data_IF_613775931019
#
_entry.id   IF_613775931019
#
_cell.length_a   1.000
_cell.length_b   1.000
_cell.length_c   1.000
_cell.angle_alpha   90.00
_cell.angle_beta   90.00
_cell.angle_gamma   90.00
#
_symmetry.space_group_name_H-M   'P 1'
#
loop_
_entity.id
_entity.type
_entity.pdbx_description
1 polymer ?
#
# COMPACT_ATOMS: atom_id res chain seq x y z
N UNK A 1 -9.83 -17.04 -19.52
CA UNK A 1 -9.36 -16.23 -18.65
C UNK A 1 -10.08 -15.00 -17.60
N UNK A 2 -11.09 -14.61 -18.82
CA UNK A 2 -12.18 -14.04 -17.78
C UNK A 2 -12.59 -14.90 -16.50
N UNK A 3 -13.15 -16.05 -16.67
CA UNK A 3 -13.55 -17.39 -15.60
C UNK A 3 -12.84 -16.83 -14.22
N UNK A 4 -11.56 -16.89 -14.17
CA UNK A 4 -10.43 -16.72 -13.48
C UNK A 4 -9.97 -15.02 -12.58
N UNK A 5 -10.23 -14.28 -13.70
CA UNK A 5 -9.96 -12.73 -13.10
C UNK A 5 -11.05 -12.38 -12.15
N UNK A 6 -12.32 -12.25 -12.64
CA UNK A 6 -13.25 -11.97 -12.06
C UNK A 6 -13.24 -12.08 -10.15
N UNK A 7 -13.69 -13.75 -10.16
CA UNK A 7 -12.68 -14.04 -8.68
C UNK A 7 -11.89 -13.67 -7.80
N UNK A 8 -10.90 -13.38 -8.64
CA UNK A 8 -9.55 -12.71 -7.75
C UNK A 8 -9.60 -11.53 -7.37
N UNK A 9 -10.17 -10.64 -8.37
CA UNK A 9 -10.19 -8.89 -8.20
C UNK A 9 -10.95 -8.73 -7.23
N UNK A 10 -11.99 -9.95 -6.80
CA UNK A 10 -13.28 -9.28 -5.69
C UNK A 10 -12.34 -9.67 -4.44
N UNK A 11 -12.02 -11.23 -4.43
CA UNK A 11 -10.67 -11.58 -3.53
C UNK A 11 -10.01 -10.26 -3.22
N UNK A 12 -9.39 -10.19 -3.91
CA UNK A 12 -8.28 -9.02 -3.64
C UNK A 12 -9.22 -7.27 -3.19
N UNK A 13 -10.12 -6.95 -3.39
CA UNK A 13 -10.63 -6.16 -2.83
C UNK A 13 -11.24 -6.11 -1.40
N UNK A 14 -11.96 -7.50 -1.43
CA UNK A 14 -12.42 -7.55 0.07
C UNK A 14 -11.03 -8.21 1.09
N UNK A 15 -10.33 -8.42 0.34
CA UNK A 15 -8.71 -8.49 1.33
C UNK A 15 -7.95 -7.09 1.91
N UNK A 16 -8.21 -6.03 0.46
CA UNK A 16 -8.18 -4.71 1.10
C UNK A 16 -8.83 -4.30 1.99
N UNK A 17 -10.25 -4.17 1.53
CA UNK A 17 -11.58 -3.60 2.76
C UNK A 17 -10.84 -4.08 3.99
N UNK A 18 -10.87 -5.32 4.16
CA UNK A 18 -10.45 -6.10 5.49
C UNK A 18 -9.38 -4.98 6.04
N UNK A 19 -8.08 -5.51 5.41
CA UNK A 19 -6.94 -4.83 5.94
C UNK A 19 -7.24 -3.25 6.44
N UNK A 20 -7.55 -2.47 5.51
CA UNK A 20 -8.09 -0.99 6.04
C UNK A 20 -8.97 -1.30 7.25
N UNK A 21 -9.87 -1.98 7.37
CA UNK A 21 -10.39 -1.50 8.09
C UNK A 21 -9.67 -2.54 9.90
N UNK A 22 -8.57 -3.11 9.85
CA UNK A 22 -8.25 -4.11 10.65
C UNK A 22 -6.91 -2.74 11.19
N UNK A 23 -6.78 -2.18 9.96
CA UNK A 23 -5.30 -1.18 10.22
C UNK A 23 -6.16 -0.35 11.27
N UNK A 24 -7.07 0.10 10.61
CA UNK A 24 -8.00 1.33 11.35
C UNK A 24 -8.10 1.06 12.99
N UNK A 25 -8.85 0.08 13.18
CA UNK A 25 -9.30 -0.93 14.34
C UNK A 25 -7.81 -0.69 15.21
N UNK A 26 -6.77 -1.64 14.23
CA UNK A 26 -5.60 -1.17 15.23
C UNK A 26 -4.81 -0.50 15.71
N UNK A 27 -5.14 0.67 14.84
CA UNK A 27 -4.58 2.62 15.27
C UNK A 27 -5.19 2.50 16.26
N UNK A 28 -6.73 2.41 16.68
CA UNK A 28 -7.44 3.07 17.74
C UNK A 28 -7.44 2.38 18.98
N UNK A 29 -7.14 1.02 18.96
CA UNK A 29 -7.14 0.07 20.11
C UNK A 29 -5.53 -0.15 20.75
N UNK A 30 -4.69 0.32 19.64
CA UNK A 30 -2.91 0.10 20.37
C UNK A 30 -2.66 1.84 20.50
N UNK A 31 -3.51 2.75 19.99
CA UNK A 31 -3.10 4.33 20.75
C UNK A 31 -1.90 4.55 20.50
N UNK A 32 -0.77 3.99 19.22
CA UNK A 32 0.19 4.12 19.26
C UNK A 32 0.76 5.48 19.08
N UNK A 33 1.95 5.56 20.10
CA UNK A 33 2.80 6.98 19.91
C UNK A 33 3.63 6.74 19.05
N UNK A 34 3.65 7.80 18.38
CA UNK A 34 5.00 8.24 17.04
C UNK A 34 6.18 8.93 17.79
N UNK A 35 7.32 7.93 17.87
CA UNK A 35 8.24 8.58 18.60
C UNK A 35 9.58 8.75 17.31
N UNK A 36 9.15 8.87 16.39
CA UNK A 36 10.00 8.97 15.19
C UNK A 36 9.92 10.27 14.95
N UNK A 37 11.20 11.88 15.10
CA UNK A 37 11.12 12.99 15.35
C UNK A 37 10.43 13.18 13.35
N UNK A 38 9.76 14.31 13.77
CA UNK A 38 8.94 14.85 12.46
C UNK A 38 10.28 15.42 11.55
N UNK A 39 11.62 15.78 11.75
CA UNK A 39 12.27 16.11 11.25
C UNK A 39 13.65 15.83 11.48
N UNK A 40 14.86 14.34 10.49
CA UNK A 40 15.82 14.16 10.65
C UNK A 40 17.00 15.04 10.09
N UNK A 41 16.66 15.82 9.17
CA UNK A 41 17.76 16.51 8.15
C UNK A 41 17.47 16.56 7.02
N UNK A 42 18.34 17.01 5.86
CA UNK A 42 18.43 17.40 4.42
C UNK A 42 18.78 15.77 3.51
N UNK A 43 19.05 14.84 4.52
CA UNK A 43 20.53 13.62 4.38
C UNK A 43 19.38 12.31 4.75
N UNK A 44 18.70 11.38 4.12
CA UNK A 44 18.48 10.52 4.87
C UNK A 44 19.59 9.68 4.97
N UNK A 45 19.34 8.68 6.36
CA UNK A 45 20.20 7.83 6.82
C UNK A 45 21.02 7.10 5.56
N UNK A 46 20.19 6.55 4.43
CA UNK A 46 20.59 5.99 2.89
C UNK A 46 22.14 6.93 2.60
N UNK A 47 22.17 8.17 2.50
CA UNK A 47 22.83 8.84 1.91
C UNK A 47 22.21 9.66 0.81
N UNK A 48 20.87 9.21 0.62
CA UNK A 48 20.62 10.03 0.01
C UNK A 48 19.93 11.27 0.09
N UNK A 49 19.94 12.10 -0.76
CA UNK A 49 19.27 13.85 -0.48
C UNK A 49 17.89 13.71 -0.27
N UNK A 50 17.02 14.48 0.37
CA UNK A 50 15.59 14.56 0.61
C UNK A 50 15.25 15.24 -1.14
N UNK A 51 15.99 16.11 -1.63
CA UNK A 51 15.55 16.28 -2.95
C UNK A 51 17.25 16.01 -4.07
N UNK A 52 16.76 15.39 -4.73
CA UNK A 52 15.50 15.17 -5.72
C UNK A 52 14.56 14.16 -5.32
N UNK A 53 14.96 13.32 -4.46
CA UNK A 53 14.69 11.66 -4.01
C UNK A 53 13.66 11.87 -3.19
N UNK A 54 13.05 12.68 -2.60
CA UNK A 54 11.65 12.44 -1.45
C UNK A 54 10.80 13.47 -2.41
N UNK A 55 11.13 14.39 -3.43
CA UNK A 55 10.82 14.84 -4.17
C UNK A 55 9.45 14.18 -5.40
N UNK A 56 10.28 13.42 -5.77
CA UNK A 56 10.23 12.38 -7.10
C UNK A 56 9.16 11.18 -6.38
N UNK A 57 9.45 10.89 -5.35
CA UNK A 57 8.76 9.71 -4.80
C UNK A 57 7.03 10.29 -4.58
N UNK A 58 7.20 11.49 -4.08
CA UNK A 58 5.74 12.20 -3.79
C UNK A 58 4.95 12.71 -4.64
N UNK A 59 5.83 13.38 -5.56
CA UNK A 59 5.35 13.23 -7.19
C UNK A 59 4.73 12.07 -7.60
N UNK A 60 5.63 10.87 -7.85
CA UNK A 60 5.40 9.70 -8.14
C UNK A 60 3.26 9.94 -7.62
N UNK A 61 3.23 9.41 -6.76
CA UNK A 61 1.75 9.51 -5.83
C UNK A 61 0.81 10.43 -6.58
N UNK A 62 1.20 11.53 -6.29
CA UNK A 62 0.13 12.24 -6.65
C UNK A 62 -0.04 12.71 -7.99
N UNK A 63 0.94 12.93 -9.21
CA UNK A 63 1.25 13.08 -10.82
C UNK A 63 1.75 11.61 -11.47
N UNK A 64 1.25 10.71 -11.11
CA UNK A 64 1.61 9.33 -11.74
C UNK A 64 1.44 8.82 -12.78
N UNK A 65 2.20 8.73 -13.56
CA UNK A 65 1.76 8.46 -15.34
C UNK A 65 1.23 7.01 -15.53
N UNK A 66 1.35 5.91 -14.75
CA UNK A 66 0.69 4.58 -14.51
C UNK A 66 -1.13 5.26 -13.83
N UNK A 67 -1.25 5.84 -13.26
CA UNK A 67 -3.06 6.29 -12.75
C UNK A 67 -3.25 6.42 -14.03
N UNK A 68 -2.64 7.81 -14.63
CA UNK A 68 -3.02 8.49 -16.25
C UNK A 68 -3.71 6.99 -16.73
N UNK A 69 -2.58 6.38 -17.37
CA UNK A 69 -2.54 5.37 -18.34
C UNK A 69 -4.03 4.53 -17.70
N UNK A 70 -3.84 3.37 -16.70
CA UNK A 70 -4.87 2.77 -16.03
C UNK A 70 -6.33 3.39 -15.95
N UNK A 71 -6.48 4.84 -15.57
CA UNK A 71 -7.74 5.67 -15.54
C UNK A 71 -8.02 6.13 -17.55
N UNK A 72 -7.16 6.05 -18.29
CA UNK A 72 -7.95 6.61 -20.06
C UNK A 72 -7.90 5.10 -20.02
N UNK A 73 -7.34 3.92 -19.96
CA UNK A 73 -7.76 2.92 -21.19
C UNK A 73 -8.28 1.68 -20.31
N UNK A 74 -8.54 1.81 -19.25
CA UNK A 74 -8.58 0.77 -18.07
C UNK A 74 -10.10 0.70 -17.69
N UNK A 75 -10.07 1.90 -17.10
CA UNK A 75 -11.19 2.34 -16.28
C UNK A 75 -12.53 3.34 -16.67
N UNK A 76 -12.25 4.13 -17.94
CA UNK A 76 -12.90 4.50 -18.84
C UNK A 76 -13.68 3.39 -19.41
N UNK A 77 -13.38 2.28 -19.41
CA UNK A 77 -13.90 1.22 -20.68
C UNK A 77 -14.76 0.20 -19.51
N UNK A 78 -14.67 0.24 -18.43
CA UNK A 78 -15.27 -0.61 -17.21
C UNK A 78 -16.58 0.34 -16.85
N UNK A 79 -16.91 1.77 -16.85
CA UNK A 79 -18.35 2.35 -16.22
C UNK A 79 -18.99 1.89 -16.96
N UNK A 80 -19.99 1.82 -16.69
CA UNK A 80 -21.35 2.30 -17.56
C UNK A 80 -21.97 2.92 -17.71
N UNK A 81 -22.05 3.97 -16.28
CA UNK A 81 -22.64 4.96 -16.39
C UNK A 81 -22.04 6.30 -16.12
N UNK A 82 -22.14 7.64 -16.30
CA UNK A 82 -21.19 8.78 -16.00
C UNK A 82 -21.46 8.73 -14.91
N UNK A 83 -22.39 8.76 -14.08
CA UNK A 83 -22.55 8.95 -12.59
C UNK A 83 -21.79 8.33 -11.55
N UNK A 84 -21.44 7.19 -11.98
CA UNK A 84 -20.63 6.10 -11.21
C UNK A 84 -19.17 6.95 -11.33
N UNK A 85 -18.60 7.42 -12.42
CA UNK A 85 -17.39 7.87 -12.55
C UNK A 85 -16.77 8.89 -11.69
N UNK A 86 -17.99 9.66 -10.65
CA UNK A 86 -17.95 10.60 -9.62
C UNK A 86 -17.14 9.68 -8.33
N UNK A 87 -17.52 8.66 -8.24
CA UNK A 87 -17.69 7.32 -7.02
C UNK A 87 -16.26 6.64 -7.77
N UNK A 88 -16.36 6.33 -8.67
CA UNK A 88 -15.09 5.63 -9.12
C UNK A 88 -13.75 6.49 -8.61
N UNK A 89 -13.85 7.53 -9.29
CA UNK A 89 -12.42 8.40 -9.41
C UNK A 89 -12.04 9.55 -7.89
N UNK A 90 -13.08 9.82 -7.78
CA UNK A 90 -12.41 10.68 -6.46
C UNK A 90 -12.83 9.56 -4.69
N UNK A 91 -13.89 8.53 -5.02
CA UNK A 91 -14.12 8.07 -3.75
C UNK A 91 -12.36 6.90 -3.78
N UNK A 92 -11.92 6.83 -4.89
CA UNK A 92 -11.08 5.41 -4.50
C UNK A 92 -9.28 6.59 -4.20
N UNK A 93 -9.19 8.29 -4.70
CA UNK A 93 -8.51 9.03 -4.23
C UNK A 93 -8.83 8.97 -2.47
N UNK A 94 -9.78 9.28 -2.17
CA UNK A 94 -10.16 8.97 -1.01
C UNK A 94 -9.64 8.49 0.29
N UNK A 95 -9.89 6.94 -0.50
CA UNK A 95 -9.10 5.97 0.33
C UNK A 95 -7.63 5.46 -0.18
N UNK A 96 -7.54 6.12 -0.78
CA UNK A 96 -5.68 5.69 -1.03
C UNK A 96 -5.16 6.82 -0.14
N UNK A 97 -5.81 8.31 0.28
CA UNK A 97 -5.29 9.12 0.70
C UNK A 97 -5.39 8.68 2.37
N UNK A 98 -6.18 7.96 2.65
CA UNK A 98 -6.57 7.36 3.98
C UNK A 98 -5.66 5.97 3.94
N UNK A 99 -5.45 5.34 3.39
CA UNK A 99 -4.87 3.94 3.56
C UNK A 99 -2.83 4.94 3.28
N UNK A 100 -2.44 5.78 2.76
CA UNK A 100 -1.52 6.61 3.48
C UNK A 100 -1.45 7.70 4.50
N UNK A 101 -2.38 7.94 5.01
CA UNK A 101 -2.27 8.40 6.82
C UNK A 101 -2.09 7.03 7.23
N UNK A 102 -2.98 6.13 7.00
CA UNK A 102 -2.50 5.04 7.95
C UNK A 102 -1.04 4.25 8.10
N UNK A 103 -0.56 4.22 6.29
CA UNK A 103 1.23 3.62 6.78
C UNK A 103 1.96 4.65 7.54
N UNK A 104 1.63 5.51 7.15
CA UNK A 104 2.69 7.26 7.98
C UNK A 104 2.53 6.64 9.59
N UNK A 105 1.32 6.58 9.93
CA UNK A 105 1.04 6.05 11.30
C UNK A 105 1.60 5.00 12.02
N UNK A 106 1.14 3.58 10.89
CA UNK A 106 1.80 2.41 11.45
C UNK A 106 3.57 2.39 11.74
N UNK A 107 4.29 3.10 10.42
CA UNK A 107 5.46 3.21 10.46
C UNK A 107 6.48 4.10 11.07
N UNK A 108 5.61 5.18 11.39
CA UNK A 108 5.54 5.96 12.82
C UNK A 108 6.17 5.48 14.37
N UNK A 109 5.00 4.39 14.10
CA UNK A 109 4.61 3.75 15.30
C UNK A 109 5.66 2.45 15.95
N UNK A 110 6.32 1.85 14.33
CA UNK A 110 7.07 0.77 14.33
C UNK A 110 8.29 0.79 15.55
N UNK A 111 8.75 1.52 16.26
CA UNK A 111 10.05 1.72 17.38
C UNK A 111 8.81 1.59 18.51
N UNK A 112 7.92 2.00 18.57
CA UNK A 112 7.43 1.69 19.90
C UNK A 112 6.35 0.27 20.11
N UNK A 113 5.95 -0.27 18.81
CA UNK A 113 5.77 -1.38 18.63
C UNK A 113 6.60 -2.64 19.81
N UNK A 114 8.19 -2.50 18.59
CA UNK A 114 9.22 -3.09 19.22
C UNK A 114 9.65 -2.77 20.41
N UNK A 115 9.44 -1.93 20.90
CA UNK A 115 9.52 -1.22 22.65
C UNK A 115 8.19 -2.15 23.36
N UNK A 116 7.57 -2.44 23.26
CA UNK A 116 6.15 -2.59 23.87
C UNK A 116 6.45 -4.61 23.58
N UNK A 117 7.46 -5.03 22.79
CA UNK A 117 7.23 -6.30 22.76
C UNK A 117 6.34 -7.36 21.88
N UNK A 118 5.31 -6.44 21.53
CA UNK A 118 4.69 -7.00 20.65
C UNK A 118 4.79 -7.67 19.45
N UNK A 119 5.95 -7.03 18.60
CA UNK A 119 5.99 -7.31 17.60
C UNK A 119 7.95 -8.46 17.73
N UNK A 120 7.36 -9.54 17.12
CA UNK A 120 8.92 -10.50 17.06
C UNK A 120 10.40 -9.61 16.85
N UNK A 121 10.74 -9.94 17.62
CA UNK A 121 12.44 -9.49 17.41
C UNK A 121 12.85 -9.55 15.91
N UNK A 122 12.77 -10.53 15.47
CA UNK A 122 13.45 -10.54 14.18
C UNK A 122 12.57 -10.03 13.01
N UNK A 123 11.51 -9.85 13.07
CA UNK A 123 10.51 -9.06 12.32
C UNK A 123 10.39 -7.00 12.67
N UNK A 124 11.00 -6.91 13.99
CA UNK A 124 11.46 -5.70 14.11
C UNK A 124 12.89 -5.22 13.90
N UNK A 125 13.88 -6.09 13.99
CA UNK A 125 14.99 -5.62 13.22
C UNK A 125 15.00 -5.73 12.00
N UNK A 126 14.29 -6.68 10.87
CA UNK A 126 14.35 -6.71 9.35
C UNK A 126 13.78 -5.46 9.08
N UNK A 127 12.26 -5.22 10.19
CA UNK A 127 11.67 -3.46 9.71
C UNK A 127 12.97 -2.10 9.82
N UNK A 128 13.40 -2.47 11.00
CA UNK A 128 14.03 -1.20 11.51
C UNK A 128 15.38 -1.15 11.08
N UNK A 129 16.19 -1.96 10.17
CA UNK A 129 16.77 -2.23 9.29
C UNK A 129 16.93 -1.23 8.36
N UNK A 130 18.30 -0.26 8.19
CA UNK A 130 18.65 0.69 7.15
C UNK A 130 18.49 0.64 6.02
N UNK A 131 18.23 -0.77 5.53
CA UNK A 131 18.31 -1.60 4.21
C UNK A 131 16.77 -2.01 3.73
N UNK A 132 15.93 -1.61 4.78
CA UNK A 132 14.06 -2.38 4.91
C UNK A 132 13.46 -1.64 3.87
N UNK A 133 13.16 -1.97 3.14
CA UNK A 133 11.98 -1.99 2.12
C UNK A 133 10.90 -0.46 2.70
N UNK A 134 10.09 -0.18 1.89
CA UNK A 134 8.65 0.41 2.71
C UNK A 134 7.81 -0.59 2.79
N UNK A 135 7.80 -1.51 1.75
CA UNK A 135 6.76 -2.80 2.01
C UNK A 135 7.18 -3.66 3.60
N UNK A 136 8.40 -3.62 3.86
CA UNK A 136 8.88 -4.47 5.12
C UNK A 136 8.55 -3.50 6.12
N UNK A 137 8.68 -2.46 6.15
CA UNK A 137 8.00 -1.38 7.29
C UNK A 137 6.88 -1.85 7.44
N UNK A 138 5.78 -2.03 6.79
CA UNK A 138 4.20 -1.78 6.72
C UNK A 138 3.98 -2.90 6.68
N UNK A 139 4.69 -3.98 6.13
CA UNK A 139 4.37 -5.60 6.90
C UNK A 139 4.40 -5.55 8.08
N UNK A 140 5.70 -5.39 8.75
CA UNK A 140 5.53 -5.57 10.05
C UNK A 140 4.69 -4.45 10.64
N UNK A 141 4.61 -3.26 10.46
CA UNK A 141 3.74 -2.60 11.45
C UNK A 141 2.24 -3.16 11.46
N UNK A 142 1.50 -3.50 10.22
CA UNK A 142 0.43 -3.82 10.27
C UNK A 142 -0.17 -5.31 11.24
N UNK A 143 1.34 -6.19 11.19
CA UNK A 143 1.56 -7.47 11.69
C UNK A 143 1.49 -7.55 13.37
N UNK A 144 2.09 -6.07 13.53
CA UNK A 144 2.26 -5.62 15.30
C UNK A 144 1.18 -5.20 15.54
N UNK A 145 0.05 -4.49 15.03
CA UNK A 145 -1.01 -3.93 15.13
C UNK A 145 -2.27 -5.31 15.16
N UNK A 146 -1.99 -6.14 14.17
CA UNK A 146 -2.78 -7.61 14.35
C UNK A 146 -2.61 -8.25 15.45
N UNK A 147 -1.18 -8.53 15.91
CA UNK A 147 -0.70 -8.75 17.13
C UNK A 147 -1.57 -8.65 18.46
N UNK A 148 -1.75 -7.47 18.29
CA UNK A 148 -2.29 -6.69 19.46
C UNK A 148 -4.17 -6.83 19.76
N UNK A 149 -4.54 -7.27 18.36
CA UNK A 149 -5.95 -7.30 18.40
C UNK A 149 -6.44 -9.21 19.02
N UNK A 150 -4.95 -9.93 19.61
CA UNK A 150 -5.08 -11.14 19.48
C UNK A 150 -4.52 -12.54 19.07
N UNK A 151 -4.85 -11.76 17.57
CA UNK A 151 -4.18 -12.90 16.33
C UNK A 151 -2.76 -13.36 16.22
N UNK A 152 -2.39 -14.62 16.06
CA UNK A 152 -0.92 -14.59 16.11
C UNK A 152 -0.53 -13.92 14.35
N UNK A 153 0.76 -13.72 15.41
CA UNK A 153 1.72 -12.77 14.02
C UNK A 153 1.88 -13.30 12.75
N UNK A 154 1.67 -14.63 12.61
CA UNK A 154 2.35 -15.49 11.68
C UNK A 154 0.66 -14.93 10.66
N UNK A 155 -0.25 -15.01 11.22
CA UNK A 155 -1.92 -15.11 10.17
C UNK A 155 -1.40 -13.63 10.01
N UNK A 156 -0.58 -12.40 10.52
CA UNK A 156 -0.75 -11.14 9.60
C UNK A 156 0.26 -10.69 8.81
N UNK A 157 1.32 -11.72 8.97
CA UNK A 157 2.14 -11.99 7.81
C UNK A 157 1.95 -12.57 6.53
N UNK A 158 1.35 -13.53 6.60
CA UNK A 158 0.60 -14.66 5.40
C UNK A 158 -0.44 -13.50 4.77
N UNK A 159 -1.42 -12.87 5.82
CA UNK A 159 -2.40 -11.63 5.04
C UNK A 159 -1.12 -10.68 4.25
N UNK A 160 -0.49 -10.40 4.94
CA UNK A 160 0.11 -9.35 4.04
C UNK A 160 0.61 -9.56 2.78
N UNK A 161 1.47 -11.02 2.95
CA UNK A 161 2.48 -11.35 2.09
C UNK A 161 1.13 -12.02 0.75
N UNK A 162 -0.14 -12.12 0.93
CA UNK A 162 -0.90 -12.72 0.29
C UNK A 162 -1.49 -11.34 -0.46
N UNK A 163 -2.04 -10.46 0.24
CA UNK A 163 -2.44 -9.17 -0.21
C UNK A 163 -1.35 -8.60 -1.12
N UNK A 164 -0.70 -8.37 -0.97
CA UNK A 164 1.14 -7.62 -1.66
C UNK A 164 1.12 -8.78 -3.09
N UNK A 165 1.15 -10.05 -2.74
CA UNK A 165 1.79 -10.70 -4.42
C UNK A 165 0.00 -10.55 -5.22
N UNK A 166 -1.32 -10.50 -4.48
CA UNK A 166 -2.01 -10.09 -5.52
C UNK A 166 -2.31 -8.42 -6.44
N UNK A 167 -1.75 -7.22 -5.47
CA UNK A 167 -1.70 -6.25 -6.03
C UNK A 167 -0.52 -6.29 -6.82
N UNK A 168 0.26 -6.98 -6.46
CA UNK A 168 1.39 -6.78 -7.66
C UNK A 168 1.14 -7.56 -9.45
N UNK A 169 0.04 -8.86 -8.94
CA UNK A 169 -0.53 -9.61 -9.98
C UNK A 169 -1.49 -8.57 -10.50
N UNK A 170 -1.91 -8.09 -9.89
CA UNK A 170 -3.06 -6.82 -10.77
C UNK A 170 -2.50 -6.05 -11.42
N UNK A 171 -1.38 -5.00 -10.64
CA UNK A 171 -0.68 -4.55 -11.36
C UNK A 171 0.10 -4.77 -12.99
N UNK A 172 0.38 -6.20 -12.94
CA UNK A 172 0.97 -6.56 -14.29
C UNK A 172 0.03 -6.84 -15.11
N UNK A 173 -1.11 -7.74 -14.64
CA UNK A 173 -2.37 -7.54 -15.61
C UNK A 173 -2.43 -6.42 -16.34
N UNK A 174 -2.84 -5.11 -15.73
CA UNK A 174 -3.28 -3.79 -15.75
C UNK A 174 -2.08 -3.05 -16.78
N UNK A 175 -0.75 -3.73 -16.35
CA UNK A 175 0.57 -3.08 -17.75
C UNK A 175 0.28 -4.31 -18.75
N UNK A 176 -0.23 -5.25 -18.53
CA UNK A 176 0.20 -6.13 -19.97
C UNK A 176 -1.31 -5.47 -21.03
N UNK A 177 -2.38 -5.64 -20.24
CA UNK A 177 -3.33 -4.58 -21.26
C UNK A 177 -2.87 -3.22 -21.98
N UNK A 178 -2.19 -2.52 -21.14
CA UNK A 178 -1.63 -1.83 -21.24
C UNK A 178 -0.88 -1.26 -23.05
N UNK A 179 0.24 -2.46 -22.52
CA UNK A 179 1.04 -2.80 -23.48
C UNK A 179 0.96 -3.16 -24.77
N UNK A 180 -0.26 -4.10 -24.16
CA UNK A 180 -1.15 -4.75 -25.54
C UNK A 180 -1.70 -3.60 -26.68
N UNK A 181 -2.25 -2.66 -26.20
CA UNK A 181 -3.25 -1.65 -26.84
C UNK A 181 -1.97 -0.60 -27.44
N UNK A 182 -1.09 -0.22 -26.58
CA UNK A 182 0.32 0.93 -27.49
C UNK A 182 0.50 -0.23 -28.99
N UNK A 183 0.48 -1.67 -28.82
CA UNK A 183 1.67 -2.18 -29.88
C UNK A 183 0.70 -2.14 -30.68
N UNK A 184 -0.93 -2.68 -30.52
CA UNK A 184 -2.01 -2.31 -31.84
C UNK A 184 -2.30 -0.97 -32.43
N UNK A 185 -1.78 -0.25 -31.60
CA UNK A 185 -1.81 1.12 -32.01
C UNK A 185 -0.55 1.68 -32.97
N UNK A 186 0.16 1.07 -32.49
CA UNK A 186 1.79 1.38 -33.51
C UNK A 186 2.29 0.42 -34.77
N UNK A 187 1.14 -0.66 -34.65
CA UNK A 187 0.92 -1.53 -36.21
C UNK A 187 -0.26 -0.70 -37.33
N UNK A 188 -1.08 -0.49 -36.68
CA UNK A 188 -2.20 0.36 -37.62
C UNK A 188 -1.78 1.52 -37.91
#
# INVERSE_FOLDING_TARGET
MWLLKTPRDYLTTFLFIGMIVAAVIGVFVSNPTITTPAFVGFKSASGSYIFPTLFVTIACGAVSGFHSLVSSETSSKLVENEKDMLQVGYGSMLLESLLAILVIVIVGALPNLKASGVLDSTLANMALADTATPFTKSSAGVTGLVAQLGLPQSWGLCIMTMFVSALALTSLDAVARISRMSFQEFFE
#
